data_IF_810201150226
#
_entry.id   IF_810201150226
#
_cell.length_a   1.000
_cell.length_b   1.000
_cell.length_c   1.000
_cell.angle_alpha   90.00
_cell.angle_beta   90.00
_cell.angle_gamma   90.00
#
_symmetry.space_group_name_H-M   'P 1'
#
loop_
_entity.id
_entity.type
_entity.pdbx_description
1 polymer ?
#
# COMPACT_ATOMS: atom_id res chain seq x y z
N UNK A 1 6.42 -1.23 -13.86
CA UNK A 1 6.56 -1.44 -13.07
C UNK A 1 7.40 -2.72 -12.12
N UNK A 2 6.75 -3.53 -12.15
CA UNK A 2 7.31 -5.00 -11.25
C UNK A 2 7.28 -5.89 -11.78
N UNK A 3 7.24 -5.86 -12.82
CA UNK A 3 7.38 -6.98 -13.75
C UNK A 3 6.59 -8.36 -13.71
N UNK A 4 6.37 -8.77 -13.13
CA UNK A 4 5.01 -9.20 -12.66
C UNK A 4 4.02 -9.12 -10.82
N UNK A 5 3.29 -10.15 -11.26
CA UNK A 5 2.33 -9.37 -9.64
C UNK A 5 2.84 -10.36 -8.54
N UNK A 6 3.77 -10.98 -8.53
CA UNK A 6 4.73 -11.78 -7.50
C UNK A 6 5.33 -10.79 -7.14
N UNK A 7 6.29 -10.29 -7.80
CA UNK A 7 7.39 -8.95 -7.61
C UNK A 7 6.64 -7.97 -6.93
N UNK A 8 5.47 -7.63 -7.32
CA UNK A 8 4.42 -6.44 -6.63
C UNK A 8 4.01 -6.81 -5.30
N UNK A 9 3.25 -8.06 -5.30
CA UNK A 9 2.95 -8.52 -3.67
C UNK A 9 4.26 -8.44 -2.81
N UNK A 10 5.57 -8.87 -3.10
CA UNK A 10 6.86 -8.69 -2.48
C UNK A 10 7.58 -7.32 -2.57
N UNK A 11 7.29 -6.70 -3.30
CA UNK A 11 7.59 -5.28 -2.76
C UNK A 11 6.63 -4.39 -1.85
N UNK A 12 5.03 -4.66 -2.12
CA UNK A 12 4.43 -4.23 -1.53
C UNK A 12 4.35 -4.77 0.16
N UNK A 13 4.44 -6.08 -0.21
CA UNK A 13 4.37 -6.47 1.69
C UNK A 13 5.87 -5.80 1.83
N UNK A 14 7.03 -5.87 1.44
CA UNK A 14 8.00 -5.20 2.40
C UNK A 14 7.86 -3.97 2.66
N UNK A 15 7.07 -2.84 1.83
CA UNK A 15 6.69 -1.86 2.36
C UNK A 15 5.82 -1.81 3.35
N UNK A 16 4.95 -2.53 3.79
CA UNK A 16 4.09 -3.25 4.70
C UNK A 16 4.66 -3.09 6.10
N UNK A 17 5.45 -4.08 5.78
CA UNK A 17 5.82 -5.30 7.17
C UNK A 17 6.95 -4.23 7.85
N UNK A 18 8.47 -3.16 6.58
CA UNK A 18 8.73 -2.25 7.44
C UNK A 18 8.64 -0.79 7.71
N UNK A 19 7.44 -0.67 7.64
CA UNK A 19 6.58 0.37 8.38
C UNK A 19 6.62 0.51 9.68
N UNK A 20 7.88 1.08 10.37
CA UNK A 20 8.04 1.20 11.90
C UNK A 20 6.52 1.85 12.33
N UNK A 21 6.11 1.07 13.26
CA UNK A 21 5.12 1.76 14.37
C UNK A 21 3.82 1.42 13.46
N UNK A 22 3.16 2.92 13.86
CA UNK A 22 2.20 3.31 13.06
C UNK A 22 2.18 3.30 11.74
N UNK A 23 1.30 3.18 10.63
CA UNK A 23 1.25 4.07 9.45
C UNK A 23 0.74 3.26 8.70
N UNK A 24 0.93 3.72 6.56
CA UNK A 24 0.18 3.02 5.78
C UNK A 24 1.46 2.81 4.52
N UNK A 25 0.75 1.40 4.00
CA UNK A 25 1.68 0.72 2.64
C UNK A 25 0.24 1.27 1.38
N UNK A 26 1.14 2.48 0.39
CA UNK A 26 0.35 2.73 -0.62
C UNK A 26 1.14 1.79 -2.34
N UNK A 27 0.08 1.66 -2.83
CA UNK A 27 0.24 2.09 -4.46
C UNK A 27 -0.08 3.06 -4.98
N UNK A 28 0.80 3.98 -5.72
CA UNK A 28 0.59 5.05 -6.41
C UNK A 28 1.02 5.42 -7.68
N UNK A 29 -0.58 5.71 -8.28
CA UNK A 29 -0.04 6.33 -9.59
C UNK A 29 0.64 7.13 -9.86
N UNK A 30 1.42 7.76 -11.43
CA UNK A 30 1.44 9.19 -11.79
C UNK A 30 0.79 8.69 -13.23
N UNK A 31 0.77 10.37 -13.43
CA UNK A 31 1.06 10.70 -14.87
C UNK A 31 1.67 10.12 -16.15
N UNK A 32 1.10 10.01 -16.88
CA UNK A 32 1.85 8.28 -17.79
C UNK A 32 2.07 7.20 -17.66
N UNK A 33 1.17 6.78 -16.42
CA UNK A 33 1.27 5.17 -16.15
C UNK A 33 2.29 5.16 -15.52
N UNK A 34 3.25 5.12 -14.31
CA UNK A 34 4.29 5.08 -13.91
C UNK A 34 3.35 4.61 -12.39
N UNK A 35 3.77 3.51 -11.94
CA UNK A 35 3.42 3.21 -10.41
C UNK A 35 4.20 3.12 -9.86
N UNK A 36 3.92 3.32 -8.19
CA UNK A 36 5.59 3.41 -7.42
C UNK A 36 4.15 2.77 -5.85
N UNK A 37 5.48 2.16 -5.38
CA UNK A 37 4.79 1.28 -3.81
C UNK A 37 5.75 1.94 -3.09
N UNK A 38 5.35 2.57 -1.94
CA UNK A 38 5.98 3.63 -0.64
C UNK A 38 4.80 2.87 0.77
N UNK A 39 5.51 3.96 1.67
CA UNK A 39 4.78 3.69 3.06
C UNK A 39 5.18 5.23 3.62
N UNK A 40 4.29 5.36 4.62
CA UNK A 40 3.91 6.40 5.39
C UNK A 40 3.54 6.31 6.90
N UNK A 41 4.48 7.36 7.63
CA UNK A 41 4.39 7.22 9.48
C UNK A 41 2.79 7.51 9.81
N UNK A 42 2.26 7.22 10.38
CA UNK A 42 0.58 7.68 11.10
C UNK A 42 -0.06 8.32 10.25
N UNK A 43 -1.36 9.39 10.26
CA UNK A 43 -1.84 9.14 9.26
C UNK A 43 -1.14 10.52 7.76
N UNK A 44 -0.48 10.23 7.59
CA UNK A 44 0.30 10.91 6.50
C UNK A 44 0.19 9.96 5.39
N UNK A 45 -0.20 10.60 4.32
CA UNK A 45 -0.57 10.21 3.09
C UNK A 45 0.43 10.39 1.44
N UNK A 46 0.19 10.20 0.45
CA UNK A 46 0.85 10.32 -0.32
C UNK A 46 0.36 12.12 -1.06
N UNK A 47 -0.16 12.44 -0.90
CA UNK A 47 -0.63 13.53 -1.73
C UNK A 47 0.01 14.84 -0.05
N UNK A 48 0.31 14.63 1.01
CA UNK A 48 1.04 15.25 1.61
C UNK A 48 2.18 16.10 1.19
N UNK A 49 2.64 17.74 1.02
CA UNK A 49 4.10 17.73 1.00
C UNK A 49 4.89 16.91 1.62
N UNK A 50 6.36 16.69 1.37
CA UNK A 50 7.75 16.65 1.69
C UNK A 50 7.34 15.34 2.51
N UNK A 51 6.26 14.25 2.92
CA UNK A 51 6.27 12.73 2.66
C UNK A 51 6.74 12.52 1.57
N UNK A 52 7.73 11.05 2.16
CA UNK A 52 8.78 10.68 1.17
C UNK A 52 8.17 9.74 -0.09
N UNK A 53 6.62 9.93 -0.04
CA UNK A 53 5.99 9.57 -1.79
C UNK A 53 5.18 10.12 -2.13
N UNK A 54 5.29 10.19 -3.45
CA UNK A 54 4.38 10.45 -4.79
C UNK A 54 3.49 10.29 -5.23
N UNK A 55 2.51 10.66 -6.06
CA UNK A 55 1.36 10.25 -6.72
C UNK A 55 0.28 10.14 -6.43
N UNK A 56 -0.63 9.76 -6.86
CA UNK A 56 -2.00 9.66 -6.61
C UNK A 56 -2.23 8.08 -5.93
N UNK A 57 -2.52 8.07 -4.35
CA UNK A 57 -2.88 6.35 -3.87
C UNK A 57 -4.31 6.20 -4.46
N UNK A 58 -3.91 4.76 -5.38
CA UNK A 58 -5.24 3.95 -5.82
C UNK A 58 -4.81 2.67 -4.65
N UNK A 59 -4.05 2.20 -4.09
CA UNK A 59 -4.13 1.27 -2.72
C UNK A 59 -3.53 1.45 -1.93
N UNK A 60 -4.24 1.56 -0.67
CA UNK A 60 -3.89 1.60 0.77
C UNK A 60 -4.24 0.30 1.13
N UNK A 61 -3.02 0.27 2.44
CA UNK A 61 -2.79 -0.63 3.29
C UNK A 61 -2.46 -0.35 4.92
N UNK A 62 -3.77 -0.22 5.33
CA UNK A 62 -3.58 0.14 7.20
C UNK A 62 -2.65 -1.18 7.57
N UNK A 63 -1.43 -0.61 8.52
CA UNK A 63 -0.55 -1.48 9.31
C UNK A 63 -0.42 -0.80 10.70
N UNK A 64 -1.42 0.37 10.82
CA UNK A 64 -1.62 0.53 12.83
C UNK A 64 -2.42 -0.80 12.91
N UNK A 65 -1.95 -1.04 14.39
CA UNK A 65 -1.89 -2.10 15.35
C UNK A 65 -3.39 -2.64 15.34
N UNK A 66 -4.38 -1.59 15.38
CA UNK A 66 -5.99 -1.53 15.23
C UNK A 66 -6.38 -2.60 14.24
N UNK A 67 -5.82 -1.96 12.97
CA UNK A 67 -6.26 -3.06 11.78
C UNK A 67 -6.39 -4.48 11.97
N UNK A 68 -5.64 -5.12 12.44
CA UNK A 68 -5.07 -6.19 12.72
C UNK A 68 -5.40 -6.89 14.12
N UNK A 69 -4.87 -6.30 14.81
CA UNK A 69 -4.48 -6.77 16.15
C UNK A 69 -5.44 -8.15 17.02
N UNK A 70 -6.55 -7.87 16.52
CA UNK A 70 -7.70 -9.18 17.41
C UNK A 70 -7.64 -10.15 16.55
N UNK A 71 -6.96 -10.16 15.18
CA UNK A 71 -7.40 -11.53 14.52
C UNK A 71 -5.72 -12.06 14.20
N UNK A 72 -4.78 -11.56 14.43
CA UNK A 72 -3.34 -11.82 13.67
C UNK A 72 -2.19 -11.04 15.02
N UNK A 73 -2.90 -10.33 16.26
CA UNK A 73 -1.97 -9.84 17.63
C UNK A 73 -0.69 -9.61 16.73
N UNK A 74 0.65 -9.76 17.42
CA UNK A 74 1.96 -9.30 16.50
C UNK A 74 1.93 -9.68 15.13
N UNK A 75 1.46 -10.96 14.46
CA UNK A 75 1.96 -11.29 12.95
C UNK A 75 1.13 -10.20 12.35
N UNK A 76 1.45 -9.16 12.25
CA UNK A 76 1.13 -8.12 10.94
C UNK A 76 1.84 -8.68 9.39
N UNK A 77 2.78 -9.75 9.14
CA UNK A 77 3.22 -10.42 7.63
C UNK A 77 1.62 -11.31 7.82
N UNK A 78 0.69 -11.90 8.85
CA UNK A 78 -0.07 -13.05 8.70
C UNK A 78 -1.43 -12.35 7.76
N UNK A 79 -1.20 -11.15 8.30
CA UNK A 79 -2.59 -9.84 8.30
C UNK A 79 -1.95 -9.30 6.88
N UNK A 80 -1.03 -9.01 6.04
CA UNK A 80 -0.39 -8.42 5.00
C UNK A 80 -0.65 -9.39 3.73
N UNK A 81 -0.48 -10.55 4.48
CA UNK A 81 -0.65 -12.40 3.12
C UNK A 81 -2.35 -11.97 2.99
N UNK A 82 -3.01 -11.73 3.98
CA UNK A 82 -4.36 -12.04 3.78
C UNK A 82 -5.03 -10.87 3.15
N UNK A 83 -4.43 -10.13 3.16
CA UNK A 83 -4.98 -8.96 2.82
C UNK A 83 -5.32 -8.88 1.01
N UNK A 84 -4.27 -9.47 0.54
CA UNK A 84 -4.22 -9.70 -0.89
C UNK A 84 -5.29 -10.53 -1.21
N UNK A 85 -6.08 -11.36 -0.47
CA UNK A 85 -7.28 -11.95 -0.97
C UNK A 85 -9.10 -11.48 -1.13
N UNK A 86 -8.47 -10.07 -0.69
CA UNK A 86 -9.82 -9.18 -0.25
C UNK A 86 -9.64 -7.75 -1.01
N UNK A 87 -8.32 -7.59 -1.55
CA UNK A 87 -8.15 -6.40 -2.50
C UNK A 87 -9.90 -6.54 -3.95
N UNK A 88 -10.77 -5.16 -3.71
CA UNK A 88 -11.10 -5.22 -4.95
C UNK A 88 -9.99 -4.85 -5.85
N UNK A 89 -9.51 -5.70 -6.59
CA UNK A 89 -8.59 -4.71 -7.53
C UNK A 89 -9.67 -3.99 -9.08
N UNK A 90 -10.97 -4.40 -9.27
CA UNK A 90 -11.92 -3.11 -10.04
C UNK A 90 -11.50 -1.57 -9.50
N UNK A 91 -11.39 -1.25 -8.71
CA UNK A 91 -11.58 -0.16 -7.85
C UNK A 91 -10.42 0.29 -7.92
N UNK A 92 -9.15 -0.47 -7.73
CA UNK A 92 -8.08 0.13 -7.90
C UNK A 92 -7.60 0.46 -9.35
N UNK A 93 -8.08 -0.58 -10.17
CA UNK A 93 -7.85 -0.41 -11.94
C UNK A 93 -8.80 0.84 -12.28
N UNK A 94 -9.88 1.08 -11.53
CA UNK A 94 -10.74 2.65 -12.22
C UNK A 94 -10.02 4.00 -11.22
N UNK A 95 -9.00 3.72 -10.03
CA UNK A 95 -8.46 4.74 -9.97
C UNK A 95 -7.31 5.26 -10.80
N UNK A 96 -6.56 3.82 -11.26
CA UNK A 96 -5.33 4.27 -12.01
C UNK A 96 -5.90 4.64 -13.21
N UNK A 97 -6.95 4.11 -14.13
CA UNK A 97 -7.03 4.83 -14.80
C UNK A 97 -7.43 6.47 -14.97
N UNK A 98 -8.09 6.99 -13.84
CA UNK A 98 -8.78 8.39 -14.05
C UNK A 98 -7.12 8.90 -13.38
N UNK A 99 -6.21 8.65 -13.16
CA UNK A 99 -4.59 9.15 -13.20
C UNK A 99 -3.43 9.24 -14.34
N UNK A 100 -3.70 7.70 -14.99
CA UNK A 100 -2.93 7.74 -16.30
C UNK A 100 -2.83 8.96 -17.59
#
# INVERSE_FOLDING_TARGET
>A
AFGSFDNFKEAFSKAAATQFGSGWAWLCAHRGGKVEICSTPNQDNPLMPKVGCGGTPILGLDVWEHAYYLNYQNRRPDYIEAFFSVINWNEVERRYAEVK
#
